data_IF_476639076186
#
_entry.id   IF_476639076186
#
_cell.length_a   1.000
_cell.length_b   1.000
_cell.length_c   1.000
_cell.angle_alpha   90.00
_cell.angle_beta   90.00
_cell.angle_gamma   90.00
#
_symmetry.space_group_name_H-M   'P 1'
#
loop_
_entity.id
_entity.type
_entity.pdbx_description
1 polymer ?
#
# COMPACT_ATOMS: atom_id res chain seq x y z
N UNK A 1 -56.74 -68.92 -60.59
CA UNK A 1 -57.20 -67.77 -61.17
C UNK A 1 -56.47 -66.78 -60.28
N UNK A 2 -55.82 -66.52 -60.61
CA UNK A 2 -55.82 -64.67 -60.32
C UNK A 2 -55.61 -64.35 -58.54
N UNK A 3 -54.81 -63.26 -58.36
CA UNK A 3 -53.57 -62.41 -59.45
C UNK A 3 -52.82 -61.91 -58.07
N UNK A 4 -51.33 -61.53 -58.80
CA UNK A 4 -50.65 -60.95 -58.02
C UNK A 4 -50.70 -59.17 -57.69
N UNK A 5 -49.84 -59.14 -56.73
CA UNK A 5 -50.18 -57.48 -56.22
C UNK A 5 -48.61 -57.26 -55.66
N UNK A 6 -47.96 -56.51 -56.53
CA UNK A 6 -46.58 -56.04 -55.72
C UNK A 6 -47.09 -55.06 -54.80
N UNK A 7 -45.96 -54.98 -53.98
CA UNK A 7 -45.71 -53.62 -52.85
C UNK A 7 -44.43 -53.28 -52.82
N UNK A 8 -44.55 -52.49 -53.09
CA UNK A 8 -43.34 -51.47 -53.21
C UNK A 8 -42.45 -51.00 -51.84
N UNK A 9 -40.98 -51.85 -51.98
CA UNK A 9 -40.65 -51.20 -50.78
C UNK A 9 -40.09 -49.84 -50.67
N UNK A 10 -41.03 -48.69 -49.33
CA UNK A 10 -40.19 -47.38 -49.02
C UNK A 10 -38.92 -47.71 -48.43
N UNK A 11 -37.46 -47.35 -48.90
CA UNK A 11 -36.45 -47.55 -48.22
C UNK A 11 -36.57 -46.06 -47.16
N UNK A 12 -36.36 -46.43 -46.21
CA UNK A 12 -36.56 -45.00 -45.08
C UNK A 12 -34.95 -44.68 -45.19
N UNK A 13 -35.10 -43.15 -45.28
CA UNK A 13 -33.59 -42.50 -45.25
C UNK A 13 -33.22 -42.25 -43.91
N UNK A 14 -32.60 -42.62 -42.87
CA UNK A 14 -32.16 -42.43 -41.92
C UNK A 14 -31.05 -41.03 -42.13
N UNK A 15 -31.39 -39.84 -41.66
CA UNK A 15 -30.69 -38.92 -41.91
C UNK A 15 -29.50 -38.42 -40.83
N UNK A 16 -28.37 -39.47 -40.74
CA UNK A 16 -27.27 -38.75 -39.59
C UNK A 16 -27.23 -37.07 -39.26
N UNK A 17 -27.80 -36.65 -38.55
CA UNK A 17 -26.75 -35.57 -37.88
C UNK A 17 -25.86 -35.26 -36.73
N UNK A 18 -25.13 -34.91 -37.47
CA UNK A 18 -23.94 -34.62 -36.59
C UNK A 18 -24.25 -33.49 -35.23
N UNK A 19 -23.85 -34.70 -34.41
CA UNK A 19 -24.24 -33.52 -33.09
C UNK A 19 -22.78 -32.96 -32.77
N UNK A 20 -22.31 -31.84 -33.30
CA UNK A 20 -21.73 -30.87 -32.82
C UNK A 20 -21.57 -30.77 -30.51
N UNK A 21 -20.77 -31.74 -30.62
CA UNK A 21 -20.28 -31.01 -29.32
C UNK A 21 -19.70 -30.17 -28.81
N UNK A 22 -20.37 -29.05 -28.61
CA UNK A 22 -19.84 -27.25 -28.35
C UNK A 22 -19.45 -27.69 -26.54
N UNK A 23 -17.95 -27.71 -26.86
CA UNK A 23 -16.93 -27.93 -25.53
C UNK A 23 -16.73 -26.20 -25.17
N UNK A 24 -17.71 -26.32 -24.20
CA UNK A 24 -17.29 -25.08 -23.48
C UNK A 24 -16.33 -24.90 -22.82
N UNK A 25 -14.63 -24.78 -23.60
CA UNK A 25 -13.53 -23.87 -22.63
C UNK A 25 -13.57 -23.23 -21.41
N UNK A 26 -14.32 -23.08 -20.36
CA UNK A 26 -14.63 -22.41 -19.38
C UNK A 26 -12.68 -21.84 -19.09
N UNK A 27 -12.37 -20.87 -19.33
CA UNK A 27 -11.64 -20.02 -19.17
C UNK A 27 -11.99 -19.51 -18.13
N UNK A 28 -10.87 -19.90 -17.05
CA UNK A 28 -11.04 -19.62 -15.47
C UNK A 28 -10.08 -18.75 -15.35
N UNK A 29 -10.66 -17.68 -16.04
CA UNK A 29 -10.08 -16.28 -15.18
C UNK A 29 -9.36 -16.38 -13.83
N UNK A 30 -7.71 -16.62 -13.89
CA UNK A 30 -7.10 -16.60 -12.34
C UNK A 30 -6.73 -14.74 -12.60
N UNK A 31 -8.24 -14.39 -11.58
CA UNK A 31 -7.69 -13.40 -10.76
C UNK A 31 -6.17 -12.79 -10.15
N UNK A 32 -5.57 -12.54 -11.34
CA UNK A 32 -4.23 -11.91 -10.94
C UNK A 32 -4.68 -10.74 -9.82
N UNK A 33 -4.21 -10.35 -8.56
CA UNK A 33 -4.12 -9.30 -8.22
C UNK A 33 -3.96 -8.19 -8.56
N UNK A 34 -4.30 -7.44 -10.00
CA UNK A 34 -3.97 -6.44 -10.50
C UNK A 34 -3.65 -5.11 -9.43
N UNK A 35 -2.47 -5.03 -9.00
CA UNK A 35 -1.93 -4.27 -8.50
C UNK A 35 -1.43 -3.10 -9.20
N UNK A 36 -2.03 -1.95 -9.29
CA UNK A 36 -1.80 -1.08 -10.81
C UNK A 36 -0.85 0.44 -10.23
N UNK A 37 0.50 0.16 -10.61
CA UNK A 37 1.13 1.32 -10.13
C UNK A 37 0.68 2.81 -10.49
N UNK A 38 0.91 3.39 -9.30
CA UNK A 38 0.27 5.05 -9.45
C UNK A 38 1.82 5.42 -9.55
N UNK A 39 1.62 6.34 -10.47
CA UNK A 39 3.11 6.96 -10.80
C UNK A 39 2.96 8.22 -9.41
N UNK A 40 3.93 8.92 -8.94
CA UNK A 40 3.76 10.34 -8.46
C UNK A 40 3.27 11.31 -9.29
N UNK A 41 2.10 11.73 -8.93
CA UNK A 41 1.42 12.98 -9.63
C UNK A 41 2.38 14.17 -9.31
N UNK A 42 2.80 14.48 -10.63
CA UNK A 42 3.95 15.77 -10.75
C UNK A 42 2.86 17.09 -10.58
N UNK A 43 1.44 16.71 -10.70
CA UNK A 43 0.46 18.02 -10.17
C UNK A 43 0.40 18.15 -8.72
N UNK A 44 0.36 16.72 -7.74
CA UNK A 44 0.33 17.09 -6.48
C UNK A 44 1.30 17.85 -5.93
N UNK A 45 2.22 18.03 -6.60
CA UNK A 45 3.61 18.95 -6.29
C UNK A 45 3.69 20.57 -6.36
N UNK A 46 4.02 21.30 -5.50
CA UNK A 46 4.25 22.89 -5.29
C UNK A 46 5.87 23.18 -6.15
N UNK A 47 5.82 24.29 -7.15
CA UNK A 47 6.82 24.43 -7.67
C UNK A 47 8.02 24.89 -6.61
N UNK A 48 8.00 24.66 -5.15
CA UNK A 48 8.58 24.53 -4.05
C UNK A 48 9.11 23.11 -4.25
N UNK A 49 8.10 22.40 -4.06
CA UNK A 49 8.70 20.77 -3.96
C UNK A 49 9.71 20.32 -5.12
N UNK A 50 8.91 21.07 -6.61
CA UNK A 50 9.87 20.26 -7.58
C UNK A 50 11.54 20.97 -7.21
N UNK A 51 11.30 22.21 -7.02
CA UNK A 51 12.88 22.92 -7.11
C UNK A 51 13.59 22.20 -6.04
N UNK A 52 13.18 22.00 -4.65
CA UNK A 52 14.05 21.20 -3.28
C UNK A 52 14.08 20.03 -3.83
N UNK A 53 13.21 19.07 -4.33
CA UNK A 53 13.14 17.74 -4.81
C UNK A 53 14.44 17.40 -6.12
N UNK A 54 14.26 18.20 -6.72
CA UNK A 54 15.55 18.05 -8.36
C UNK A 54 16.83 18.22 -7.64
N UNK A 55 16.90 19.09 -6.84
CA UNK A 55 18.22 18.98 -5.86
C UNK A 55 18.89 18.01 -4.89
N UNK A 56 17.74 17.44 -4.66
CA UNK A 56 18.14 16.64 -3.29
C UNK A 56 19.58 15.41 -3.92
N UNK A 57 20.42 15.13 -2.84
CA UNK A 57 21.14 14.50 -2.92
C UNK A 57 20.82 13.34 -2.97
N UNK A 58 19.57 12.92 -3.04
CA UNK A 58 19.05 11.01 -3.29
C UNK A 58 18.31 11.01 -4.56
N UNK A 59 17.97 12.33 -4.93
CA UNK A 59 17.35 12.02 -6.29
C UNK A 59 17.56 10.90 -7.62
N UNK A 60 18.54 10.75 -6.98
CA UNK A 60 18.58 9.29 -8.14
C UNK A 60 18.36 7.98 -7.27
N UNK A 61 17.89 7.81 -6.21
CA UNK A 61 17.49 6.81 -5.41
C UNK A 61 16.33 5.72 -5.55
N UNK A 62 16.80 4.46 -5.82
CA UNK A 62 15.87 3.79 -6.92
C UNK A 62 15.09 2.80 -5.35
N UNK A 63 13.80 2.88 -5.54
CA UNK A 63 12.83 2.52 -4.43
C UNK A 63 12.46 0.90 -5.36
N UNK A 64 13.16 -0.16 -4.28
CA UNK A 64 12.53 -1.34 -5.02
C UNK A 64 10.95 -1.52 -5.01
N UNK A 65 10.90 -2.44 -6.29
CA UNK A 65 9.43 -2.47 -6.77
C UNK A 65 8.31 -2.84 -5.90
N UNK A 66 8.61 -3.64 -4.94
CA UNK A 66 7.07 -4.18 -4.04
C UNK A 66 6.70 -2.17 -2.66
N UNK A 67 8.11 -2.05 -2.97
CA UNK A 67 7.42 -0.49 -2.03
C UNK A 67 7.21 0.48 -2.67
N UNK A 68 7.52 0.21 -4.04
CA UNK A 68 6.75 1.84 -5.11
C UNK A 68 5.38 1.93 -4.57
N UNK A 69 4.58 2.89 -4.48
CA UNK A 69 3.16 3.38 -4.73
C UNK A 69 2.57 2.42 -5.67
N UNK A 70 1.39 1.75 -5.13
CA UNK A 70 0.37 0.98 -5.72
C UNK A 70 -1.02 1.68 -5.16
N UNK A 71 -2.17 1.23 -6.20
CA UNK A 71 -3.36 0.99 -5.89
C UNK A 71 -3.32 -0.91 -5.56
N UNK A 72 -4.14 -0.98 -4.49
CA UNK A 72 -4.18 -2.19 -4.16
C UNK A 72 -5.53 -2.66 -3.83
N UNK A 73 -6.04 -3.80 -4.02
CA UNK A 73 -7.37 -4.72 -3.13
C UNK A 73 -7.34 -4.18 -1.69
N UNK A 74 -8.02 -4.12 -1.13
CA UNK A 74 -8.41 -3.63 0.21
C UNK A 74 -9.30 -4.75 0.95
N UNK A 75 -8.84 -5.37 1.63
CA UNK A 75 -10.09 -6.31 2.77
C UNK A 75 -10.09 -6.12 3.91
N UNK A 76 -9.27 -5.50 4.37
CA UNK A 76 -10.10 -4.96 6.03
C UNK A 76 -11.20 -4.08 6.07
N UNK A 77 -11.16 -3.70 7.39
CA UNK A 77 -12.57 -3.24 8.10
C UNK A 77 -12.83 -1.66 7.96
N UNK A 78 -11.38 -1.13 8.09
CA UNK A 78 -11.20 0.32 8.28
C UNK A 78 -11.76 0.95 6.67
N UNK A 79 -12.72 2.37 7.79
CA UNK A 79 -13.13 2.92 6.37
C UNK A 79 -12.24 3.70 5.60
N UNK A 80 -12.71 3.85 4.41
CA UNK A 80 -11.96 5.08 3.46
C UNK A 80 -11.97 6.64 3.70
N UNK A 81 -10.48 6.69 4.17
CA UNK A 81 -9.81 8.44 4.61
C UNK A 81 -9.12 7.59 5.67
N UNK A 82 -9.24 6.43 6.16
CA UNK A 82 -7.77 6.11 6.94
C UNK A 82 -7.10 5.78 6.39
N UNK A 83 -5.84 5.86 7.65
CA UNK A 83 -4.40 5.79 7.62
C UNK A 83 -4.35 4.30 7.86
N UNK A 84 -3.83 3.23 7.88
CA UNK A 84 -3.45 1.97 7.87
C UNK A 84 -2.13 1.81 7.68
N UNK A 85 -1.39 1.56 9.23
CA UNK A 85 0.10 1.38 9.44
C UNK A 85 0.17 0.61 9.69
N UNK A 86 0.86 -1.18 8.96
CA UNK A 86 1.65 -2.36 8.64
C UNK A 86 2.90 -2.24 8.83
N UNK A 87 3.37 -2.14 10.27
CA UNK A 87 4.34 -1.78 10.44
C UNK A 87 5.93 -3.48 9.94
N UNK A 88 5.19 -4.71 10.16
CA UNK A 88 5.54 -6.10 9.72
C UNK A 88 5.54 -6.39 7.93
N UNK A 89 4.80 -5.57 7.35
CA UNK A 89 4.70 -5.88 6.05
C UNK A 89 5.76 -4.74 5.29
N UNK A 90 6.39 -3.63 6.47
CA UNK A 90 6.43 -2.29 5.88
C UNK A 90 5.67 -1.24 4.41
N UNK A 91 4.22 -1.43 5.11
CA UNK A 91 3.33 -0.62 4.08
C UNK A 91 2.36 0.04 5.08
N UNK A 92 2.07 1.58 4.26
CA UNK A 92 1.24 2.67 4.93
C UNK A 92 -0.14 2.42 3.63
N UNK A 93 -1.18 2.26 4.51
CA UNK A 93 -2.45 2.19 3.72
C UNK A 93 -2.99 3.31 3.81
N UNK A 94 -3.07 4.38 2.27
CA UNK A 94 -4.31 4.87 2.70
C UNK A 94 -5.72 4.36 2.24
N UNK A 95 -6.88 4.23 2.59
CA UNK A 95 -8.02 3.69 2.53
C UNK A 95 -8.78 4.29 1.56
N UNK A 96 -9.42 3.70 0.50
CA UNK A 96 -10.01 4.37 -0.27
C UNK A 96 -11.63 3.76 -0.47
N UNK A 97 -12.61 3.90 -1.42
CA UNK A 97 -13.77 3.56 -1.59
C UNK A 97 -13.15 2.46 -2.17
N UNK A 98 -14.66 1.37 -2.43
CA UNK A 98 -14.94 0.87 -3.09
C UNK A 98 -13.64 -1.35 -3.29
N UNK A 99 -13.59 -1.16 -1.39
CA UNK A 99 -12.24 -2.35 -1.01
C UNK A 99 -11.23 -1.73 -1.50
N UNK A 100 -10.60 -0.68 -1.97
CA UNK A 100 -9.45 -0.50 -2.30
C UNK A 100 -8.28 0.36 -1.77
N UNK A 101 -7.03 -0.05 -1.81
CA UNK A 101 -6.24 0.77 -0.88
C UNK A 101 -4.79 1.52 -1.95
N UNK A 102 -4.70 3.05 -1.11
CA UNK A 102 -3.43 2.90 -1.69
C UNK A 102 -1.86 2.37 -0.52
N UNK A 103 -1.33 1.98 -0.97
CA UNK A 103 -0.52 1.23 -0.60
C UNK A 103 1.44 2.06 -1.06
N UNK A 104 1.68 2.38 0.12
CA UNK A 104 2.90 2.83 -0.17
C UNK A 104 4.44 2.11 1.14
N UNK A 105 5.10 1.98 0.14
CA UNK A 105 6.28 1.79 1.09
C UNK A 105 6.65 2.82 2.29
N UNK A 106 6.97 2.19 3.24
CA UNK A 106 7.86 2.76 4.50
C UNK A 106 9.31 1.93 4.78
N UNK A 107 9.84 2.79 5.52
CA UNK A 107 10.84 2.49 6.34
C UNK A 107 9.79 2.72 8.21
N UNK A 108 10.29 1.30 8.70
CA UNK A 108 9.48 1.61 10.29
C UNK A 108 10.86 2.01 11.31
N UNK A 109 10.80 2.61 12.58
CA UNK A 109 11.81 2.29 13.52
C UNK A 109 11.80 1.39 14.58
N UNK A 110 12.78 0.85 14.67
CA UNK A 110 12.33 -0.51 16.51
C UNK A 110 11.43 0.12 16.99
N UNK A 111 11.54 1.40 17.25
CA UNK A 111 10.51 2.30 18.72
C UNK A 111 9.11 1.93 17.91
N UNK A 112 8.93 2.36 16.25
CA UNK A 112 7.85 2.38 15.55
C UNK A 112 6.66 0.75 16.01
N UNK A 113 7.50 -0.07 16.63
CA UNK A 113 7.07 -1.08 16.95
C UNK A 113 6.42 -0.73 18.69
N UNK A 114 6.96 0.06 19.26
CA UNK A 114 6.05 0.30 20.25
C UNK A 114 4.86 0.50 20.19
N UNK A 115 4.35 1.36 19.12
CA UNK A 115 3.06 2.06 19.45
C UNK A 115 2.49 1.72 18.40
N UNK A 116 1.09 1.13 19.02
CA UNK A 116 -0.07 0.35 18.53
C UNK A 116 -0.98 0.78 18.40
N UNK A 117 -2.27 0.95 17.78
CA UNK A 117 -3.60 1.20 18.38
C UNK A 117 -4.20 2.25 17.44
N UNK A 118 -5.02 2.85 17.74
CA UNK A 118 -6.46 3.97 17.43
C UNK A 118 -5.70 5.27 17.67
N UNK A 119 -5.15 6.34 16.72
CA UNK A 119 -5.05 7.54 17.03
C UNK A 119 -5.33 8.41 15.78
N UNK A 120 -5.13 9.41 15.64
CA UNK A 120 -5.37 10.77 14.82
C UNK A 120 -4.23 11.65 14.34
N UNK A 121 -4.73 11.83 12.76
CA UNK A 121 -3.82 13.38 12.54
C UNK A 121 -4.02 14.47 13.36
N UNK A 122 -2.90 14.85 13.97
CA UNK A 122 -3.00 16.60 15.17
C UNK A 122 -3.09 17.94 14.30
N UNK A 123 -2.00 17.18 13.69
CA UNK A 123 -1.06 18.38 13.00
C UNK A 123 -0.54 18.23 11.75
N UNK A 124 -0.59 18.86 10.90
CA UNK A 124 0.24 18.77 9.59
C UNK A 124 1.15 20.06 9.46
N UNK A 125 2.25 19.58 8.87
CA UNK A 125 3.77 20.12 8.37
C UNK A 125 4.27 20.00 7.35
N UNK A 126 4.37 21.07 6.09
CA UNK A 126 5.39 21.00 5.25
C UNK A 126 6.78 21.58 5.58
N UNK A 127 7.57 20.61 4.62
CA UNK A 127 8.90 21.21 4.84
C UNK A 127 9.22 21.45 6.11
N UNK A 128 9.31 20.88 7.55
CA UNK A 128 9.47 20.91 8.51
C UNK A 128 10.82 21.11 9.03
N UNK A 129 10.97 21.86 10.30
CA UNK A 129 11.79 21.83 10.66
C UNK A 129 12.49 20.15 11.55
N UNK A 130 13.81 20.07 11.94
CA UNK A 130 13.92 19.34 12.62
C UNK A 130 14.82 19.29 13.76
N UNK A 131 14.39 18.95 15.08
CA UNK A 131 14.88 18.97 16.25
C UNK A 131 15.02 17.89 16.85
N UNK A 132 16.66 17.39 17.18
CA UNK A 132 16.25 15.87 17.66
C UNK A 132 15.72 15.69 18.72
N UNK A 133 15.21 14.72 19.07
CA UNK A 133 14.94 14.60 21.13
C UNK A 133 16.40 14.16 21.57
N UNK A 134 16.17 14.32 23.15
CA UNK A 134 17.00 13.94 24.07
C UNK A 134 17.35 12.46 23.79
N UNK A 135 16.46 11.91 23.60
CA UNK A 135 16.94 9.86 23.04
C UNK A 135 17.41 9.89 21.86
N UNK A 136 17.07 10.74 21.05
CA UNK A 136 17.83 10.41 19.22
C UNK A 136 19.35 10.90 19.49
N UNK A 137 19.34 12.38 20.53
CA UNK A 137 20.43 12.72 20.81
C UNK A 137 21.53 11.41 21.47
N UNK A 138 20.88 11.05 22.20
CA UNK A 138 21.36 9.91 23.44
C UNK A 138 22.19 8.91 22.35
N UNK A 139 21.36 8.08 21.32
CA UNK A 139 21.32 7.40 20.74
C UNK A 139 22.36 7.83 19.40
N UNK A 140 22.26 8.50 18.73
CA UNK A 140 23.16 9.06 17.59
C UNK A 140 24.49 10.00 17.86
N UNK A 141 24.14 10.35 19.04
CA UNK A 141 25.68 11.08 19.53
C UNK A 141 25.61 12.03 19.24
N UNK A 142 27.49 12.32 18.18
CA UNK A 142 27.21 13.48 17.37
C UNK A 142 26.28 13.91 16.20
N UNK A 143 25.35 14.52 16.55
CA UNK A 143 24.07 15.29 15.27
C UNK A 143 24.11 16.73 15.73
N UNK A 144 23.68 16.81 14.54
CA UNK A 144 23.24 18.78 14.49
C UNK A 144 22.02 18.76 15.95
N UNK A 145 22.39 19.56 16.41
CA UNK A 145 20.97 20.33 17.94
C UNK A 145 19.95 20.87 17.00
N UNK A 146 19.27 21.39 15.46
CA UNK A 146 18.49 21.36 14.74
C UNK A 146 19.09 21.17 13.23
N UNK A 147 18.27 21.51 12.75
CA UNK A 147 18.40 21.15 11.27
C UNK A 147 16.98 22.02 10.28
N UNK A 148 17.51 22.91 9.56
CA UNK A 148 16.18 24.23 8.76
C UNK A 148 15.42 23.29 7.94
N UNK A 149 14.89 23.26 7.57
CA UNK A 149 13.59 22.87 6.18
C UNK A 149 14.34 22.53 4.88
N UNK A 150 14.59 21.61 4.12
CA UNK A 150 15.03 21.25 2.86
C UNK A 150 15.34 19.57 2.73
N UNK A 151 16.04 19.65 1.64
CA UNK A 151 16.14 18.00 1.22
C UNK A 151 17.01 17.14 1.65
N UNK A 152 18.13 17.83 2.45
CA UNK A 152 19.34 17.31 3.77
C UNK A 152 18.40 17.32 5.42
N UNK A 153 16.98 17.54 5.31
CA UNK A 153 16.50 17.38 6.77
C UNK A 153 16.02 15.92 6.19
N UNK A 154 16.18 15.19 7.86
CA UNK A 154 15.59 13.57 7.78
C UNK A 154 14.10 13.85 7.98
N UNK A 155 13.27 14.54 8.28
CA UNK A 155 11.86 14.55 8.41
C UNK A 155 11.20 15.06 6.63
N UNK A 156 11.95 15.37 5.81
CA UNK A 156 11.59 15.83 4.46
C UNK A 156 11.08 16.34 4.22
N UNK A 157 9.92 15.93 2.98
CA UNK A 157 9.12 17.44 2.82
C UNK A 157 7.70 17.53 3.15
N UNK A 158 7.27 16.38 4.13
CA UNK A 158 5.76 16.56 4.67
C UNK A 158 6.10 16.46 6.03
N UNK A 159 4.76 16.53 7.24
CA UNK A 159 5.25 15.39 7.93
C UNK A 159 3.53 15.70 8.89
N UNK A 160 2.97 14.37 9.43
CA UNK A 160 1.94 14.44 9.75
C UNK A 160 1.92 14.32 11.09
N UNK A 161 1.92 14.58 12.30
CA UNK A 161 1.67 14.71 13.57
C UNK A 161 0.76 13.73 14.36
N UNK A 162 1.29 12.49 14.75
CA UNK A 162 -0.18 11.35 15.23
C UNK A 162 -0.07 11.89 16.90
N UNK A 163 -1.52 11.91 17.07
CA UNK A 163 -1.97 12.07 18.54
C UNK A 163 -2.85 11.42 19.04
N UNK A 164 -3.07 10.85 20.20
CA UNK A 164 -3.86 9.94 20.88
C UNK A 164 -5.01 10.81 21.75
N UNK A 165 -5.94 10.83 21.65
CA UNK A 165 -6.54 11.65 21.97
C UNK A 165 -5.88 13.24 21.56
N UNK A 166 -5.83 14.05 22.56
CA UNK A 166 -4.91 15.68 23.17
C UNK A 166 -3.71 15.28 22.76
N UNK A 167 -2.86 14.14 23.60
CA UNK A 167 -1.70 13.76 23.60
C UNK A 167 -1.04 13.32 22.55
N UNK A 168 0.38 14.56 22.17
CA UNK A 168 1.13 14.02 21.12
C UNK A 168 2.37 13.10 21.37
N UNK A 169 2.00 11.71 20.82
CA UNK A 169 2.04 10.69 20.44
C UNK A 169 4.08 10.45 20.20
N UNK A 170 4.28 11.46 20.23
CA UNK A 170 5.77 11.94 19.10
C UNK A 170 5.96 11.32 17.76
N UNK A 171 4.97 10.17 17.64
CA UNK A 171 4.99 9.47 16.21
C UNK A 171 5.27 10.54 15.47
N UNK A 172 5.29 10.38 14.37
CA UNK A 172 5.47 11.07 12.89
C UNK A 172 4.93 10.25 11.53
N UNK A 173 4.79 10.53 10.87
CA UNK A 173 4.35 10.19 9.47
C UNK A 173 5.41 11.24 8.69
N UNK A 174 6.46 11.07 7.66
CA UNK A 174 6.71 11.70 7.44
C UNK A 174 7.62 11.98 5.90
N UNK A 175 8.33 12.61 5.42
CA UNK A 175 9.16 12.42 4.16
C UNK A 175 10.57 11.66 5.02
N UNK A 176 11.36 11.77 3.47
CA UNK A 176 12.84 11.61 4.20
C UNK A 176 13.88 11.81 3.85
N UNK A 177 15.28 11.87 3.72
CA UNK A 177 16.53 12.72 2.84
C UNK A 177 17.06 10.89 2.56
N UNK A 178 16.53 10.07 2.63
CA UNK A 178 17.19 8.59 2.80
C UNK A 178 16.47 7.53 2.02
N UNK A 179 16.32 7.63 1.37
CA UNK A 179 14.77 7.23 0.82
C UNK A 179 15.23 5.30 -0.22
N UNK A 180 16.72 5.14 0.04
CA UNK A 180 16.94 3.73 -0.11
C UNK A 180 16.71 2.85 0.76
N UNK A 181 16.25 3.13 2.16
CA UNK A 181 15.81 2.77 3.29
C UNK A 181 14.35 2.15 3.18
N UNK A 182 13.69 2.79 2.31
CA UNK A 182 12.44 2.53 2.17
C UNK A 182 12.34 0.66 2.05
N UNK A 183 11.25 0.18 3.25
CA UNK A 183 11.22 -1.36 2.97
C UNK A 183 12.03 -1.95 3.92
N UNK A 184 12.40 -1.15 4.83
CA UNK A 184 13.70 -1.38 5.85
C UNK A 184 12.88 -1.06 7.39
N UNK A 185 14.04 -2.26 8.07
CA UNK A 185 13.48 -1.77 10.02
C UNK A 185 14.41 -1.09 10.39
N UNK A 186 14.96 0.14 10.28
CA UNK A 186 16.38 0.84 10.48
C UNK A 186 16.17 2.07 11.32
N UNK A 187 14.88 2.82 11.82
CA UNK A 187 14.48 3.94 12.20
C UNK A 187 14.33 4.36 13.45
N UNK A 188 14.62 5.37 14.10
CA UNK A 188 14.19 5.73 15.65
C UNK A 188 12.78 5.83 15.69
N UNK A 189 11.68 5.38 15.25
CA UNK A 189 10.69 5.48 16.26
C UNK A 189 9.39 6.23 14.75
N UNK A 190 9.64 6.86 13.90
CA UNK A 190 8.80 7.52 12.94
C UNK A 190 8.29 6.49 11.83
N UNK A 191 7.61 6.63 11.12
CA UNK A 191 7.19 5.97 9.88
C UNK A 191 8.06 7.00 8.76
N UNK A 192 8.34 6.63 8.01
CA UNK A 192 9.13 7.38 6.63
C UNK A 192 8.67 6.79 5.61
N UNK A 193 8.39 7.79 4.54
CA UNK A 193 8.05 7.35 2.85
C UNK A 193 8.68 8.54 2.44
N UNK A 194 8.90 7.85 0.88
CA UNK A 194 9.74 8.91 0.26
C UNK A 194 9.07 9.98 0.01
N UNK A 195 9.86 10.98 -0.35
CA UNK A 195 9.37 12.73 -0.64
C UNK A 195 8.34 12.94 -1.15
N UNK A 196 8.08 12.33 -2.30
CA UNK A 196 7.01 11.90 -3.53
C UNK A 196 5.89 11.50 -2.48
N UNK A 197 6.01 10.75 -1.91
CA UNK A 197 4.80 9.61 -1.42
C UNK A 197 4.17 10.08 -0.43
N UNK A 198 5.08 11.04 0.37
CA UNK A 198 4.47 11.48 1.95
C UNK A 198 3.95 13.36 1.37
N UNK A 199 4.49 13.73 0.14
CA UNK A 199 3.40 14.39 -0.14
C UNK A 199 2.07 14.33 -0.70
N UNK A 200 2.08 13.15 -1.50
CA UNK A 200 0.65 12.63 -2.00
C UNK A 200 -0.09 12.34 -0.87
N UNK A 201 0.39 11.47 0.21
CA UNK A 201 -0.48 11.14 1.30
C UNK A 201 -0.96 12.27 2.00
N UNK A 202 -0.05 13.48 2.27
CA UNK A 202 -0.08 14.92 2.71
C UNK A 202 -1.63 15.45 2.22
N UNK A 203 -1.08 15.64 0.88
CA UNK A 203 -2.34 15.85 0.08
C UNK A 203 -3.74 15.49 -0.16
N UNK A 204 -4.11 14.04 0.53
CA UNK A 204 -4.97 13.79 0.74
C UNK A 204 -5.87 13.47 2.25
N UNK A 205 -4.62 14.06 3.03
CA UNK A 205 -4.88 13.32 4.87
C UNK A 205 -5.92 15.09 5.06
N UNK A 206 -6.34 14.93 5.91
CA UNK A 206 -7.05 16.32 6.65
C UNK A 206 -6.43 16.03 8.12
N UNK A 207 -6.51 17.15 8.79
CA UNK A 207 -6.99 17.35 10.28
C UNK A 207 -7.60 16.01 10.65
N UNK A 208 -7.43 15.64 11.82
CA UNK A 208 -8.15 14.69 12.42
C UNK A 208 -8.79 13.10 11.56
N UNK A 209 -7.95 12.88 10.78
CA UNK A 209 -7.78 11.55 9.46
C UNK A 209 -7.57 10.05 11.03
N UNK A 210 -8.10 9.70 10.95
CA UNK A 210 -7.95 8.24 11.88
C UNK A 210 -6.68 7.65 11.55
N UNK A 211 -5.40 7.30 12.12
CA UNK A 211 -4.64 6.33 11.84
C UNK A 211 -4.84 5.36 12.97
N UNK A 212 -4.46 3.84 12.14
CA UNK A 212 -4.58 3.01 12.77
C UNK A 212 -3.46 2.09 12.96
N UNK A 213 -2.21 1.99 14.00
CA UNK A 213 -1.20 1.42 13.33
C UNK A 213 -1.35 -0.16 14.14
N UNK A 214 -0.89 -1.23 13.18
CA UNK A 214 -1.15 -2.91 13.61
C UNK A 214 -0.03 -2.96 14.50
N UNK A 215 -0.94 -3.76 15.66
CA UNK A 215 0.10 -4.78 16.72
C UNK A 215 1.17 -5.26 15.93
N UNK A 216 1.78 -6.09 16.44
CA UNK A 216 2.86 -7.17 15.54
C UNK A 216 1.88 -8.50 15.23
N UNK A 217 2.33 -8.95 14.19
CA UNK A 217 1.10 -10.33 13.67
C UNK A 217 0.43 -9.82 13.53
N UNK A 218 -0.51 -8.64 13.06
CA UNK A 218 -1.41 -8.14 12.90
C UNK A 218 -2.25 -7.52 11.08
N UNK A 219 -0.89 -7.31 10.98
CA UNK A 219 -0.40 -7.27 9.29
C UNK A 219 -0.72 -8.15 8.19
N UNK A 220 -0.57 -8.35 7.15
CA UNK A 220 -0.59 -9.06 6.00
C UNK A 220 0.55 -9.48 5.74
N UNK A 221 1.60 -9.94 6.59
CA UNK A 221 2.90 -10.47 6.40
C UNK A 221 2.74 -11.31 5.98
N UNK A 222 3.38 -12.06 4.71
CA UNK A 222 3.68 -12.90 4.74
C UNK A 222 3.66 -14.14 6.13
N UNK A 223 4.77 -13.66 6.93
CA UNK A 223 5.13 -14.39 8.14
C UNK A 223 3.41 -14.23 9.14
N UNK A 224 2.30 -13.86 8.91
CA UNK A 224 1.29 -13.84 9.81
C UNK A 224 0.70 -15.20 9.36
N UNK A 225 0.22 -16.17 11.10
CA UNK A 225 -0.05 -17.26 10.53
C UNK A 225 -1.36 -17.07 10.57
N UNK A 226 -2.21 -15.82 10.46
CA UNK A 226 -3.66 -15.78 10.14
C UNK A 226 -3.82 -15.66 8.24
N UNK A 227 -3.18 -15.29 7.61
CA UNK A 227 -3.29 -15.51 6.41
C UNK A 227 -2.85 -16.85 5.68
N UNK A 228 -1.50 -17.52 6.52
CA UNK A 228 -1.00 -18.57 5.90
C UNK A 228 -2.53 -19.53 5.79
N UNK A 229 -3.37 -19.83 6.46
CA UNK A 229 -4.54 -20.48 6.36
C UNK A 229 -5.11 -20.05 5.47
N UNK A 230 -5.68 -19.22 4.81
CA UNK A 230 -6.81 -18.84 3.67
C UNK A 230 -6.37 -19.54 2.73
N UNK A 231 -4.96 -20.60 2.06
CA UNK A 231 -4.93 -20.30 0.45
C UNK A 231 -4.89 -22.20 0.33
N UNK A 232 -5.27 -22.43 1.54
CA UNK A 232 -5.66 -24.40 1.01
C UNK A 232 -6.70 -24.84 1.60
N UNK A 233 -7.78 -24.68 1.31
CA UNK A 233 -8.99 -25.92 1.24
C UNK A 233 -9.30 -26.49 -0.14
N UNK A 234 -8.52 -27.82 -0.77
CA UNK A 234 -8.35 -28.33 -1.41
C UNK A 234 -9.51 -29.04 -1.29
N UNK A 235 -10.28 -29.33 -1.99
CA UNK A 235 -11.93 -30.07 -2.00
C UNK A 235 -11.02 -31.14 -2.51
N UNK A 236 -11.68 -32.50 -1.72
CA UNK A 236 -11.12 -33.78 -2.03
C UNK A 236 -12.80 -33.86 -2.69
#
# INVERSE_FOLDING_TARGET
>A
MSERKVGTSMAARFSLVPRLAVACLGLLAAGCVQSTLEPASDAAMTPRDKKLLANAPYAQATIPEPYKRHIVNYHRKETAGTIVVDSDARYLYYVLADGKAIRYGITVGEDALAFSGLARVGRKEEWPSWTPTNDIKKRLGNIPAYVAPGPHNPMGSRALYVYEGNKDTLYRIHGTNQPEYIGSAISSGCIRLTNEDAIDLFNRVKINTTVVVLAPGQGDSPTNPRLAFTGGRDVN
#
